data_IF_432714474352
#
_entry.id   IF_432714474352
#
_cell.length_a   1.000
_cell.length_b   1.000
_cell.length_c   1.000
_cell.angle_alpha   90.00
_cell.angle_beta   90.00
_cell.angle_gamma   90.00
#
_symmetry.space_group_name_H-M   'P 1'
#
loop_
_entity.id
_entity.type
_entity.pdbx_description
1 polymer ?
#
# COMPACT_ATOMS: atom_id res chain seq x y z
N UNK A 1 -21.11 5.13 3.73
CA UNK A 1 -20.50 4.46 5.15
C UNK A 1 -18.95 4.10 3.89
N UNK A 2 -19.54 2.96 2.81
CA UNK A 2 -18.26 1.87 2.10
C UNK A 2 -16.74 3.02 1.42
N UNK A 3 -17.97 4.29 0.80
CA UNK A 3 -16.76 5.48 0.48
C UNK A 3 -15.89 5.98 1.38
N UNK A 4 -16.31 6.38 2.62
CA UNK A 4 -15.51 6.43 3.90
C UNK A 4 -14.41 5.76 4.20
N UNK A 5 -15.10 4.78 4.33
CA UNK A 5 -14.28 3.35 4.59
C UNK A 5 -12.62 3.02 3.47
N UNK A 6 -13.22 3.41 2.63
CA UNK A 6 -12.82 3.15 1.21
C UNK A 6 -11.38 4.26 1.43
N UNK A 7 -11.97 4.94 1.40
CA UNK A 7 -10.79 6.19 1.85
C UNK A 7 -10.19 6.55 2.89
N UNK A 8 -10.73 6.01 3.84
CA UNK A 8 -9.80 6.02 5.09
C UNK A 8 -8.30 4.90 4.83
N UNK A 9 -9.22 4.06 3.91
CA UNK A 9 -7.95 2.82 3.90
C UNK A 9 -6.64 3.28 2.97
N UNK A 10 -7.58 4.10 2.05
CA UNK A 10 -6.30 4.38 0.86
C UNK A 10 -5.31 5.82 1.33
N UNK A 11 -5.82 6.52 2.14
CA UNK A 11 -5.18 7.47 2.97
C UNK A 11 -4.07 6.75 4.17
N UNK A 12 -4.25 5.69 4.56
CA UNK A 12 -3.64 4.84 5.58
C UNK A 12 -2.45 4.64 4.76
N UNK A 13 -2.59 3.78 3.43
CA UNK A 13 -1.46 3.17 2.37
C UNK A 13 -1.16 4.59 1.78
N UNK A 14 -1.51 5.59 1.22
CA UNK A 14 -0.30 6.90 1.17
C UNK A 14 0.02 7.34 2.29
N UNK A 15 -0.03 7.21 3.11
CA UNK A 15 0.42 7.38 4.71
C UNK A 15 1.97 6.96 5.02
N UNK A 16 1.89 5.51 4.41
CA UNK A 16 2.92 4.39 4.85
C UNK A 16 3.58 4.59 3.85
N UNK A 17 3.45 4.78 2.87
CA UNK A 17 4.11 5.21 1.48
C UNK A 17 5.62 6.59 1.96
N UNK A 18 4.43 7.44 2.25
CA UNK A 18 4.92 8.86 2.44
C UNK A 18 6.02 8.73 3.74
N UNK A 19 6.00 7.89 4.68
CA UNK A 19 6.64 7.85 5.64
C UNK A 19 7.83 6.95 5.26
N UNK A 20 7.73 5.64 4.64
CA UNK A 20 8.97 5.17 3.71
C UNK A 20 9.71 5.89 2.86
N UNK A 21 9.07 6.85 2.18
CA UNK A 21 10.29 7.72 1.44
C UNK A 21 10.97 8.34 2.12
N UNK A 22 10.10 9.42 3.45
CA UNK A 22 10.61 10.30 3.83
C UNK A 22 11.42 10.33 5.46
N UNK A 23 11.40 9.01 6.02
CA UNK A 23 11.41 8.55 7.77
C UNK A 23 12.78 8.28 7.45
N UNK A 24 13.39 8.79 8.80
CA UNK A 24 14.69 8.62 9.22
C UNK A 24 15.09 7.30 9.74
N UNK A 25 15.69 6.61 9.49
CA UNK A 25 16.30 5.31 9.64
C UNK A 25 15.78 4.79 11.31
N UNK A 26 16.20 4.97 12.06
CA UNK A 26 16.20 5.14 13.14
C UNK A 26 14.46 4.58 13.61
N UNK A 27 13.83 5.67 13.26
CA UNK A 27 12.11 5.86 13.14
C UNK A 27 11.41 4.70 12.23
N UNK A 28 12.03 4.04 11.52
CA UNK A 28 11.47 3.56 10.35
C UNK A 28 11.93 1.73 10.94
N UNK A 29 12.49 1.45 11.72
CA UNK A 29 13.00 0.35 11.69
C UNK A 29 11.70 -0.28 12.70
N UNK A 30 11.57 0.30 13.63
CA UNK A 30 10.66 -0.37 14.82
C UNK A 30 8.60 -0.01 14.05
N UNK A 31 9.07 0.72 13.07
CA UNK A 31 7.63 0.85 12.13
C UNK A 31 7.37 -0.07 11.05
N UNK A 32 8.58 -0.37 10.31
CA UNK A 32 8.81 -1.23 9.59
C UNK A 32 8.48 -2.78 10.15
N UNK A 33 8.98 -2.93 11.14
CA UNK A 33 8.57 -4.25 11.69
C UNK A 33 7.34 -4.80 12.00
N UNK A 34 6.41 -3.43 12.54
CA UNK A 34 5.03 -3.17 12.92
C UNK A 34 4.61 -3.83 12.01
N UNK A 35 4.36 -3.05 11.05
CA UNK A 35 3.99 -2.71 9.72
C UNK A 35 3.69 -3.99 8.27
N UNK A 36 5.15 -4.26 8.58
CA UNK A 36 5.57 -5.72 7.57
C UNK A 36 4.26 -6.83 8.46
N UNK A 37 4.27 -6.78 9.97
CA UNK A 37 3.52 -8.20 10.31
C UNK A 37 2.60 -8.04 10.22
N UNK A 38 1.69 -6.33 10.30
CA UNK A 38 0.26 -6.54 10.26
C UNK A 38 -0.36 -6.77 8.43
N UNK A 39 0.83 -6.37 7.52
CA UNK A 39 0.26 -6.40 6.41
C UNK A 39 0.91 -8.18 5.89
N UNK A 40 1.33 -8.88 6.20
CA UNK A 40 1.64 -10.04 6.02
C UNK A 40 0.06 -10.59 7.14
N UNK A 41 -0.02 -10.00 7.65
CA UNK A 41 -1.57 -11.03 8.31
C UNK A 41 -2.35 -10.76 7.52
N UNK A 42 -2.64 -9.41 7.21
CA UNK A 42 -3.83 -8.93 6.33
C UNK A 42 -3.50 -10.03 4.91
N UNK A 43 -2.60 -9.96 4.28
CA UNK A 43 -2.58 -11.41 3.34
C UNK A 43 -2.87 -12.24 3.55
N UNK A 44 -2.72 -13.06 4.78
CA UNK A 44 -3.12 -14.44 5.37
C UNK A 44 -4.30 -14.52 5.60
N UNK A 45 -5.27 -13.29 5.76
CA UNK A 45 -6.42 -13.44 6.19
C UNK A 45 -7.14 -13.85 4.57
N UNK A 46 -7.17 -12.66 3.54
CA UNK A 46 -7.42 -12.32 2.65
C UNK A 46 -7.07 -13.54 2.14
N UNK A 47 -5.98 -14.27 1.70
CA UNK A 47 -6.02 -15.75 1.17
C UNK A 47 -6.30 -17.06 1.60
N UNK A 48 -6.75 -17.10 3.12
CA UNK A 48 -7.89 -18.17 3.35
C UNK A 48 -9.08 -17.39 2.94
N UNK A 49 -9.31 -16.59 3.24
CA UNK A 49 -10.51 -16.41 1.97
C UNK A 49 -11.00 -16.97 0.69
N UNK A 50 -9.71 -17.07 0.35
CA UNK A 50 -9.19 -17.54 -1.26
C UNK A 50 -8.96 -18.42 -1.35
N UNK A 51 -9.67 -19.63 -0.68
CA UNK A 51 -9.10 -20.84 -1.24
C UNK A 51 -9.71 -21.62 -1.91
N UNK A 52 -8.62 -22.94 -2.78
CA UNK A 52 -9.69 -23.40 -3.45
C UNK A 52 -10.77 -24.67 -2.85
N UNK A 53 -11.40 -25.07 -3.52
CA UNK A 53 -12.19 -25.95 -2.89
C UNK A 53 -12.50 -27.43 -4.00
N UNK A 54 -12.88 -28.40 -3.46
CA UNK A 54 -12.38 -29.58 -3.64
C UNK A 54 -12.35 -29.99 -5.75
N UNK A 55 -13.24 -28.87 -6.14
CA UNK A 55 -13.18 -28.79 -7.65
C UNK A 55 -12.32 -28.00 -8.47
N UNK A 56 -11.13 -27.18 -7.42
CA UNK A 56 -10.09 -26.21 -7.46
C UNK A 56 -10.83 -25.01 -8.13
N UNK A 57 -11.44 -24.25 -7.25
CA UNK A 57 -12.26 -23.22 -7.58
C UNK A 57 -12.27 -22.43 -6.66
N UNK A 58 -12.17 -21.11 -6.09
CA UNK A 58 -12.37 -20.01 -5.55
C UNK A 58 -13.87 -19.76 -5.17
N UNK A 59 -14.56 -20.05 -3.83
CA UNK A 59 -15.70 -19.96 -3.38
C UNK A 59 -15.86 -18.54 -3.27
N UNK A 60 -14.94 -17.45 -2.87
CA UNK A 60 -15.05 -16.21 -2.68
C UNK A 60 -15.16 -15.42 -3.87
N UNK A 61 -14.82 -15.76 -4.46
CA UNK A 61 -14.72 -14.47 -5.73
C UNK A 61 -16.13 -14.17 -6.36
N UNK A 62 -16.85 -13.56 -6.50
CA UNK A 62 -18.21 -13.30 -7.46
C UNK A 62 -18.18 -13.42 -8.83
N UNK A 63 -19.00 -14.53 -9.18
CA UNK A 63 -19.15 -14.72 -10.70
C UNK A 63 -20.08 -15.47 -10.75
N UNK A 64 -21.01 -14.91 -11.64
CA UNK A 64 -22.54 -15.02 -11.72
C UNK A 64 -22.95 -16.41 -12.26
N UNK A 65 -22.23 -16.90 -12.99
CA UNK A 65 -22.46 -18.30 -13.63
C UNK A 65 -21.29 -19.50 -13.05
N UNK A 66 -20.16 -19.24 -12.55
CA UNK A 66 -18.76 -20.42 -12.00
C UNK A 66 -18.21 -20.02 -11.48
N UNK A 67 -18.17 -20.14 -9.87
CA UNK A 67 -17.04 -19.73 -9.34
C UNK A 67 -15.67 -19.76 -10.02
N UNK A 68 -14.83 -18.90 -9.78
CA UNK A 68 -13.36 -18.58 -10.98
C UNK A 68 -12.56 -19.73 -10.41
N UNK A 69 -11.88 -20.82 -11.55
CA UNK A 69 -10.71 -21.47 -11.54
C UNK A 69 -9.76 -21.29 -11.10
N UNK A 70 -9.38 -21.73 -9.79
CA UNK A 70 -7.78 -21.15 -8.85
C UNK A 70 -6.83 -21.50 -9.97
N UNK A 71 -5.55 -20.96 -10.11
CA UNK A 71 -5.69 -19.32 -8.87
C UNK A 71 -6.63 -18.53 -9.33
N UNK A 72 -7.16 -17.71 -7.90
CA UNK A 72 -7.69 -16.56 -8.85
C UNK A 72 -7.23 -15.28 -8.88
N UNK A 73 -7.78 -14.04 -9.17
CA UNK A 73 -6.68 -12.66 -9.00
C UNK A 73 -6.17 -12.41 -8.19
N UNK A 74 -6.75 -12.54 -6.97
CA UNK A 74 -6.11 -12.75 -5.54
C UNK A 74 -4.71 -13.48 -5.20
N UNK A 75 -4.77 -14.41 -5.46
CA UNK A 75 -3.96 -15.25 -5.41
C UNK A 75 -2.73 -14.52 -6.52
N UNK A 76 -2.66 -14.21 -7.75
CA UNK A 76 -2.03 -14.22 -8.70
C UNK A 76 -1.16 -12.58 -8.40
N UNK A 77 -2.52 -12.09 -7.85
CA UNK A 77 -1.43 -10.48 -7.24
C UNK A 77 -0.85 -10.43 -5.74
N UNK A 78 -1.25 -11.59 -5.29
CA UNK A 78 -0.33 -12.17 -3.74
C UNK A 78 1.22 -12.80 -4.36
N UNK A 79 0.62 -13.33 -5.52
CA UNK A 79 1.97 -14.13 -5.93
C UNK A 79 2.82 -12.94 -6.93
N UNK A 80 2.52 -12.07 -7.39
CA UNK A 80 2.96 -11.22 -7.82
C UNK A 80 3.67 -10.02 -6.85
N UNK A 81 3.20 -9.51 -5.93
CA UNK A 81 3.62 -8.73 -4.83
C UNK A 81 4.26 -9.05 -3.66
N UNK A 82 4.27 -10.74 -2.97
CA UNK A 82 5.09 -11.25 -2.35
C UNK A 82 5.91 -11.83 -2.74
N UNK A 83 6.26 -12.65 -3.61
CA UNK A 83 7.20 -13.14 -4.49
C UNK A 83 7.74 -12.93 -5.54
N UNK A 84 7.12 -12.37 -6.87
CA UNK A 84 7.80 -11.73 -8.08
C UNK A 84 8.27 -10.47 -7.51
N UNK A 85 9.31 -10.61 -7.87
CA UNK A 85 10.51 -9.35 -7.94
C UNK A 85 9.94 -7.63 -7.77
N UNK A 86 9.62 -7.70 -6.22
CA UNK A 86 9.18 -6.25 -5.87
C UNK A 86 9.68 -5.41 -6.26
N UNK A 87 9.16 -4.39 -7.82
CA UNK A 87 9.18 -3.40 -8.09
C UNK A 87 9.77 -2.82 -7.13
N UNK A 88 11.50 -2.48 -7.57
CA UNK A 88 12.11 -1.54 -6.44
C UNK A 88 12.26 -0.31 -6.11
N UNK A 89 11.90 0.05 -5.34
CA UNK A 89 11.15 1.71 -4.87
C UNK A 89 11.09 2.47 -5.50
N UNK A 90 12.50 2.74 -6.60
CA UNK A 90 12.48 3.79 -7.85
C UNK A 90 11.62 3.73 -8.55
N UNK A 91 11.31 2.62 -9.31
CA UNK A 91 10.32 2.11 -10.54
C UNK A 91 9.56 2.24 -10.14
N UNK A 92 8.40 1.99 -8.57
CA UNK A 92 7.21 2.24 -8.09
C UNK A 92 6.68 4.10 -8.55
N UNK A 93 7.64 5.27 -9.32
CA UNK A 93 7.16 6.23 -10.12
C UNK A 93 6.56 6.40 -11.22
N UNK A 94 6.29 4.83 -12.33
CA UNK A 94 5.55 4.65 -13.15
C UNK A 94 3.98 4.82 -12.72
N UNK A 95 2.94 5.30 -12.95
CA UNK A 95 1.75 5.12 -12.61
C UNK A 95 1.28 3.87 -12.80
N UNK A 96 0.70 3.44 -11.40
CA UNK A 96 0.13 1.67 -12.26
C UNK A 96 -1.17 2.06 -12.49
N UNK A 97 -0.68 0.94 -13.87
CA UNK A 97 -1.49 0.77 -14.76
C UNK A 97 -2.92 -0.06 -14.44
N UNK A 98 -4.00 0.42 -14.34
CA UNK A 98 -5.20 -0.15 -13.69
C UNK A 98 -5.78 -0.98 -14.46
N UNK A 99 -5.44 -2.39 -13.40
CA UNK A 99 -5.76 -3.77 -14.25
C UNK A 99 -7.61 -3.84 -14.33
N UNK A 100 -8.31 -2.74 -13.84
CA UNK A 100 -9.50 -2.64 -14.14
C UNK A 100 -10.17 -1.65 -15.66
N UNK A 101 -8.96 -1.19 -16.30
CA UNK A 101 -9.53 -0.54 -17.87
C UNK A 101 -8.37 -1.31 -18.45
N UNK A 102 -9.86 -2.01 -19.30
CA UNK A 102 -9.08 -2.89 -20.48
C UNK A 102 -9.37 -1.83 -21.73
N UNK A 103 -8.66 -1.28 -21.65
CA UNK A 103 -8.02 -0.52 -23.13
C UNK A 103 -7.95 -1.48 -24.51
N UNK A 104 -8.78 -1.50 -25.15
CA UNK A 104 -8.71 -1.85 -26.57
C UNK A 104 -7.34 -1.88 -27.07
N UNK A 105 -6.75 -2.92 -27.66
CA UNK A 105 -5.70 -2.65 -28.97
C UNK A 105 -6.34 -1.86 -29.79
N UNK A 106 -5.42 -0.96 -30.04
CA UNK A 106 -5.13 -0.22 -31.76
C UNK A 106 -3.93 0.21 -32.11
N UNK A 107 -3.53 -0.76 -32.87
CA UNK A 107 -2.24 -0.63 -33.20
C UNK A 107 -1.85 1.36 -33.66
N UNK A 108 -1.25 1.90 -34.32
CA UNK A 108 0.07 2.19 -34.11
C UNK A 108 0.37 2.17 -35.63
N UNK A 109 1.19 3.97 -35.58
CA UNK A 109 1.71 4.83 -36.54
C UNK A 109 2.57 5.53 -35.78
N UNK A 110 4.42 5.27 -35.79
CA UNK A 110 5.08 5.89 -35.51
C UNK A 110 5.43 6.97 -36.70
N UNK A 111 5.17 8.58 -36.54
CA UNK A 111 5.93 9.37 -37.42
C UNK A 111 6.75 10.11 -36.24
N UNK A 112 7.95 10.17 -37.15
CA UNK A 112 9.11 10.89 -36.81
C UNK A 112 9.26 12.01 -36.83
N UNK A 113 9.19 13.16 -36.15
CA UNK A 113 10.08 14.60 -36.54
C UNK A 113 10.74 15.20 -35.82
N UNK A 114 11.77 15.46 -36.66
CA UNK A 114 13.00 16.03 -36.30
C UNK A 114 13.24 16.70 -35.16
N UNK A 115 14.09 17.11 -34.00
CA UNK A 115 14.09 18.08 -33.70
C UNK A 115 15.03 19.60 -34.91
N UNK A 116 13.95 20.67 -34.43
CA UNK A 116 14.98 21.47 -34.65
C UNK A 116 15.43 22.52 -33.47
N UNK A 117 16.94 22.63 -33.23
CA UNK A 117 17.90 23.07 -32.69
C UNK A 117 17.25 24.62 -33.02
N UNK A 118 17.40 25.39 -32.44
CA UNK A 118 17.01 27.06 -31.94
C UNK A 118 16.73 27.09 -30.44
N UNK A 119 18.03 27.44 -29.82
CA UNK A 119 18.28 28.18 -28.14
C UNK A 119 17.53 29.31 -28.47
N UNK A 120 17.10 29.59 -27.37
CA UNK A 120 16.70 31.26 -27.10
C UNK A 120 17.73 31.50 -25.95
N UNK A 121 18.34 32.50 -26.08
CA UNK A 121 19.09 33.61 -25.32
C UNK A 121 17.76 33.47 -24.38
N UNK A 122 18.04 33.77 -23.42
CA UNK A 122 17.42 34.22 -22.36
C UNK A 122 18.73 34.75 -21.51
N UNK A 123 18.51 35.84 -21.08
CA UNK A 123 18.93 36.96 -19.92
C UNK A 123 18.69 36.41 -18.78
N UNK A 124 19.73 36.72 -18.06
CA UNK A 124 19.69 36.50 -16.36
C UNK A 124 20.13 37.88 -15.81
N UNK A 125 18.99 38.40 -15.86
CA UNK A 125 19.02 39.36 -14.85
C UNK A 125 18.08 39.23 -13.52
N UNK A 126 18.98 39.71 -12.39
CA UNK A 126 18.52 39.32 -10.75
C UNK A 126 17.28 39.16 -10.23
N UNK A 127 17.39 37.64 -9.51
CA UNK A 127 15.90 38.09 -8.62
C UNK A 127 17.00 38.11 -7.20
N UNK A 128 16.47 38.92 -6.34
CA UNK A 128 16.89 39.08 -5.07
C UNK A 128 16.36 37.95 -4.36
N UNK A 129 17.04 37.44 -3.10
CA UNK A 129 16.45 36.50 -2.01
C UNK A 129 16.34 36.71 -1.13
N UNK A 130 14.53 36.23 -1.18
CA UNK A 130 13.15 36.74 -0.45
C UNK A 130 13.37 35.54 0.58
N UNK A 131 13.54 36.30 1.86
CA UNK A 131 13.64 35.48 2.68
C UNK A 131 12.86 34.74 3.75
N UNK A 132 12.91 33.26 4.04
CA UNK A 132 11.79 32.50 4.71
C UNK A 132 12.23 32.61 5.81
N UNK A 133 11.51 33.83 6.41
CA UNK A 133 11.14 34.25 8.31
C UNK A 133 11.19 32.56 8.68
N UNK A 134 11.84 32.01 9.57
CA UNK A 134 11.46 31.13 10.90
C UNK A 134 10.08 30.96 10.89
N UNK A 135 9.13 30.52 10.63
CA UNK A 135 7.75 29.80 11.68
C UNK A 135 8.18 29.11 12.24
N UNK A 136 8.73 28.98 13.41
CA UNK A 136 8.36 28.07 14.73
C UNK A 136 6.72 28.20 15.31
N UNK A 137 5.75 26.93 14.40
CA UNK A 137 4.75 26.72 15.04
C UNK A 137 4.99 25.57 16.27
N UNK A 138 4.94 25.76 17.44
CA UNK A 138 5.25 24.66 18.30
C UNK A 138 4.22 24.17 18.60
N UNK A 139 4.65 22.19 18.75
CA UNK A 139 3.35 21.44 18.69
C UNK A 139 2.79 21.61 19.78
N UNK A 140 1.63 21.53 20.24
CA UNK A 140 0.89 21.31 21.46
C UNK A 140 1.45 19.46 21.91
N UNK A 141 1.84 19.64 23.17
CA UNK A 141 2.41 18.71 24.21
C UNK A 141 0.33 18.25 24.50
N UNK A 142 0.38 17.12 24.18
CA UNK A 142 -0.70 15.66 24.69
C UNK A 142 0.48 14.97 25.55
N UNK A 143 -0.69 15.25 27.10
CA UNK A 143 -0.43 14.08 28.38
C UNK A 143 -0.77 12.56 27.65
N UNK A 144 -0.02 11.39 27.91
CA UNK A 144 -0.33 10.44 28.21
C UNK A 144 -1.34 9.88 28.95
N UNK A 145 -2.41 9.89 28.91
CA UNK A 145 -3.41 8.99 29.59
C UNK A 145 -3.01 7.42 29.45
N UNK A 146 -3.02 6.72 30.73
CA UNK A 146 -2.54 5.66 31.07
C UNK A 146 -3.33 4.78 30.54
N UNK A 147 -2.29 3.71 30.53
CA UNK A 147 -2.70 2.02 29.97
C UNK A 147 -3.43 1.09 31.58
N UNK A 148 -4.68 1.15 31.22
CA UNK A 148 -5.14 0.53 32.11
C UNK A 148 -5.15 -1.01 31.95
N UNK A 149 -4.32 -1.87 32.52
CA UNK A 149 -4.17 -3.20 32.22
C UNK A 149 -5.34 -3.82 32.82
N UNK A 150 -6.01 -4.60 32.17
CA UNK A 150 -7.09 -5.30 33.04
C UNK A 150 -6.39 -7.01 33.85
N UNK A 151 -6.57 -7.78 34.64
CA UNK A 151 -5.82 -8.54 35.33
C UNK A 151 -6.77 -9.88 34.08
N UNK A 152 -5.62 -11.07 34.07
CA UNK A 152 -5.50 -12.10 33.03
C UNK A 152 -6.63 -13.30 34.72
N UNK A 153 -7.73 -13.93 34.55
CA UNK A 153 -8.41 -14.49 35.34
C UNK A 153 -8.20 -15.93 34.77
N UNK A 154 -7.30 -16.58 35.78
CA UNK A 154 -6.99 -17.96 35.23
C UNK A 154 -7.98 -19.18 35.34
N UNK A 155 -8.23 -20.26 34.61
CA UNK A 155 -9.45 -21.21 34.69
C UNK A 155 -9.37 -22.13 35.81
N UNK A 156 -9.93 -22.65 36.76
CA UNK A 156 -9.18 -23.38 37.50
C UNK A 156 -9.19 -24.89 36.53
N UNK A 157 -8.34 -25.89 36.79
CA UNK A 157 -8.09 -27.30 36.86
C UNK A 157 -9.00 -28.35 37.47
N UNK A 158 -9.96 -29.06 36.73
CA UNK A 158 -11.02 -30.22 36.98
C UNK A 158 -10.06 -31.38 36.81
N UNK A 159 -9.86 -31.87 37.99
CA UNK A 159 -9.39 -33.32 38.22
C UNK A 159 -9.79 -34.36 37.64
N UNK A 160 -9.15 -35.16 37.04
CA UNK A 160 -10.05 -36.41 36.63
C UNK A 160 -10.36 -37.22 37.70
N UNK A 161 -11.56 -38.25 38.18
CA UNK A 161 -11.60 -39.43 38.53
C UNK A 161 -11.10 -40.84 37.97
N UNK A 162 -11.21 -41.47 39.69
CA UNK A 162 -10.12 -42.79 39.15
C UNK A 162 -10.29 -44.17 38.19
#
# INVERSE_FOLDING_TARGET
MEEALRKAVLQRLALLDKVAEQGEAESLVPLARSEIHRLADGWRLLLTVHQPDEDSRCRACPGWLRRRRWPCQIWTMAHQHLIGEGVAHRDRRKPLRNPFTRSGTGEGVAVEHGFPTTEPDVDYDEVPPESWSERTTELPVVPAAGVHRAPVVSKPRHALPD
#
